data_IF_285748394986
#
_entry.id   IF_285748394986
#
_cell.length_a   1.000
_cell.length_b   1.000
_cell.length_c   1.000
_cell.angle_alpha   90.00
_cell.angle_beta   90.00
_cell.angle_gamma   90.00
#
_symmetry.space_group_name_H-M   'P 1'
#
loop_
_entity.id
_entity.type
_entity.pdbx_description
1 polymer ?
#
# COMPACT_ATOMS: atom_id res chain seq x y z
N UNK A 1 -57.24 -82.67 36.78
CA UNK A 1 -56.10 -82.06 37.55
C UNK A 1 -55.63 -81.35 36.95
N UNK A 2 -55.76 -79.92 36.42
CA UNK A 2 -54.52 -78.84 36.54
C UNK A 2 -53.52 -79.00 35.49
N UNK A 3 -53.25 -78.59 34.31
CA UNK A 3 -52.16 -78.64 33.49
C UNK A 3 -52.10 -76.80 33.30
N UNK A 4 -50.83 -76.50 33.78
CA UNK A 4 -50.31 -75.10 33.61
C UNK A 4 -49.95 -74.75 32.08
N UNK A 5 -50.35 -74.01 31.48
CA UNK A 5 -50.03 -73.01 30.05
C UNK A 5 -49.63 -72.18 29.96
N UNK A 6 -48.39 -72.37 30.03
CA UNK A 6 -47.12 -70.92 30.15
C UNK A 6 -47.17 -70.67 28.60
N UNK A 7 -47.76 -69.49 28.22
CA UNK A 7 -47.60 -68.29 26.88
C UNK A 7 -46.31 -67.67 27.05
N UNK A 8 -45.11 -68.02 26.09
CA UNK A 8 -44.41 -67.59 25.78
C UNK A 8 -44.42 -65.74 25.24
N UNK A 9 -44.74 -65.04 25.57
CA UNK A 9 -44.62 -63.61 25.41
C UNK A 9 -43.23 -63.30 24.20
N UNK A 10 -42.37 -63.67 23.24
CA UNK A 10 -41.25 -62.60 22.74
C UNK A 10 -41.66 -61.35 22.34
N UNK A 11 -40.69 -60.37 23.11
CA UNK A 11 -40.74 -59.21 23.08
C UNK A 11 -39.75 -58.85 21.80
N UNK A 12 -40.28 -58.39 21.15
CA UNK A 12 -39.29 -58.29 19.72
C UNK A 12 -39.28 -56.32 19.99
N UNK A 13 -37.39 -56.44 21.19
CA UNK A 13 -37.49 -55.28 20.97
C UNK A 13 -36.82 -54.52 19.44
N UNK A 14 -37.36 -53.49 18.49
CA UNK A 14 -36.64 -52.92 17.56
C UNK A 14 -35.80 -51.84 18.08
N UNK A 15 -34.37 -51.85 18.37
CA UNK A 15 -33.53 -50.86 18.52
C UNK A 15 -33.58 -49.55 17.26
N UNK A 16 -34.62 -48.78 17.70
CA UNK A 16 -34.07 -47.18 16.55
C UNK A 16 -32.26 -46.80 17.00
N UNK A 17 -31.76 -47.11 16.19
CA UNK A 17 -30.49 -46.14 16.49
C UNK A 17 -30.43 -44.95 15.72
N UNK A 18 -30.89 -43.98 16.22
CA UNK A 18 -31.48 -42.41 15.91
C UNK A 18 -29.60 -42.17 16.04
N UNK A 19 -29.05 -42.07 14.69
CA UNK A 19 -28.03 -41.43 14.22
C UNK A 19 -28.47 -39.56 14.61
N UNK A 20 -27.94 -39.26 15.36
CA UNK A 20 -28.11 -38.21 15.95
C UNK A 20 -26.52 -37.38 15.01
N UNK A 21 -27.15 -36.69 14.03
CA UNK A 21 -26.39 -35.81 13.52
C UNK A 21 -25.84 -34.92 14.00
N UNK A 22 -24.53 -34.98 15.23
CA UNK A 22 -24.37 -33.43 15.41
C UNK A 22 -23.94 -32.75 14.30
N UNK A 23 -25.14 -30.92 14.24
CA UNK A 23 -24.52 -30.08 13.11
C UNK A 23 -22.59 -29.75 13.46
N UNK A 24 -21.20 -29.64 12.86
CA UNK A 24 -20.48 -29.48 12.94
C UNK A 24 -20.80 -28.24 12.42
N UNK A 25 -20.66 -27.60 13.76
CA UNK A 25 -20.35 -26.42 13.42
C UNK A 25 -18.74 -26.13 13.33
N UNK A 26 -18.71 -25.52 12.03
CA UNK A 26 -17.74 -25.16 11.42
C UNK A 26 -17.08 -23.82 13.19
N UNK A 27 -15.80 -24.25 13.26
CA UNK A 27 -15.56 -23.44 14.67
C UNK A 27 -15.28 -22.00 13.56
N UNK A 28 -16.08 -20.73 13.47
CA UNK A 28 -15.25 -19.80 12.80
C UNK A 28 -14.03 -19.57 13.38
N UNK A 29 -13.11 -19.98 12.82
CA UNK A 29 -11.29 -19.54 13.76
C UNK A 29 -11.49 -18.18 13.02
N UNK A 30 -11.12 -17.53 14.24
CA UNK A 30 -10.64 -15.97 14.26
C UNK A 30 -9.89 -15.56 13.00
N UNK A 31 -9.79 -14.53 12.57
CA UNK A 31 -9.05 -14.22 11.61
C UNK A 31 -7.89 -13.68 11.85
N UNK A 32 -6.76 -14.48 11.06
CA UNK A 32 -5.61 -14.55 11.52
C UNK A 32 -4.88 -13.31 11.04
N UNK A 33 -4.62 -12.63 12.32
CA UNK A 33 -3.94 -10.96 12.04
C UNK A 33 -2.71 -11.16 11.50
N UNK A 34 -2.64 -10.12 10.31
CA UNK A 34 -1.35 -9.29 9.39
C UNK A 34 -1.06 -8.05 10.01
N UNK A 35 0.25 -8.12 10.23
CA UNK A 35 1.26 -6.51 10.76
C UNK A 35 1.58 -6.19 9.28
N UNK A 36 0.57 -4.69 8.98
CA UNK A 36 0.87 -3.91 7.85
C UNK A 36 2.27 -2.48 8.31
N UNK A 37 3.25 -2.62 7.83
CA UNK A 37 4.09 -1.55 7.88
C UNK A 37 3.35 -0.11 6.75
N UNK A 38 3.06 0.58 7.94
CA UNK A 38 3.28 1.97 7.23
C UNK A 38 3.78 3.21 7.52
N UNK A 39 4.08 4.55 6.65
CA UNK A 39 4.95 5.89 7.23
C UNK A 39 3.70 6.80 7.04
N UNK A 40 3.72 7.98 7.72
CA UNK A 40 2.88 9.13 7.16
C UNK A 40 3.21 9.75 5.76
N UNK A 41 2.40 8.85 4.81
CA UNK A 41 2.28 9.26 3.75
C UNK A 41 1.19 9.89 3.06
N UNK A 42 0.41 11.32 3.54
CA UNK A 42 -1.27 11.68 3.51
C UNK A 42 -1.12 11.75 1.50
N UNK A 43 -2.04 11.43 0.95
CA UNK A 43 -3.23 10.64 1.15
C UNK A 43 -3.37 9.00 1.44
N UNK A 44 -2.47 8.31 0.79
CA UNK A 44 -2.04 7.19 1.39
C UNK A 44 -1.95 6.31 2.27
N UNK A 45 -1.42 6.82 2.84
CA UNK A 45 -1.49 6.51 4.34
C UNK A 45 -0.95 7.93 6.24
N UNK A 46 -1.95 8.45 6.66
CA UNK A 46 -1.98 9.00 7.83
C UNK A 46 -2.73 8.45 9.10
N UNK A 47 -2.20 9.40 10.06
CA UNK A 47 -3.83 9.09 11.31
C UNK A 47 -4.52 10.24 11.08
N UNK A 48 -6.11 10.15 11.28
CA UNK A 48 -6.79 10.94 11.58
C UNK A 48 -6.87 12.31 12.60
N UNK A 49 -8.01 12.57 12.52
CA UNK A 49 -7.95 13.69 14.10
C UNK A 49 -8.42 12.86 15.36
N UNK A 50 -8.49 11.95 14.96
CA UNK A 50 -9.02 10.70 16.25
C UNK A 50 -7.76 9.86 16.68
N UNK A 51 -6.39 9.80 15.75
CA UNK A 51 -5.93 9.01 15.52
C UNK A 51 -5.34 7.49 15.23
N UNK A 52 -7.01 7.64 14.59
CA UNK A 52 -6.92 6.26 13.72
C UNK A 52 -6.00 6.34 12.70
N UNK A 53 -5.62 5.09 12.20
CA UNK A 53 -4.99 4.99 10.62
C UNK A 53 -6.04 5.00 9.60
N UNK A 54 -5.55 6.23 8.54
CA UNK A 54 -6.76 6.13 6.98
C UNK A 54 -5.47 6.54 6.08
N UNK A 55 -6.31 6.60 5.28
CA UNK A 55 -5.77 7.09 3.61
C UNK A 55 -6.16 5.57 2.42
N UNK A 56 -5.70 6.11 1.38
CA UNK A 56 -5.54 5.03 0.35
C UNK A 56 -4.69 3.84 0.71
N UNK A 57 -4.09 3.37 1.44
CA UNK A 57 -3.44 2.32 1.08
C UNK A 57 -3.97 1.10 2.30
N UNK A 58 -4.69 2.33 3.35
CA UNK A 58 -5.45 1.31 4.48
C UNK A 58 -6.25 1.01 4.15
N UNK A 59 -7.35 1.90 3.58
CA UNK A 59 -8.87 1.42 2.96
C UNK A 59 -8.44 -0.01 2.05
N UNK A 60 -7.57 -0.25 1.23
CA UNK A 60 -6.77 -1.11 0.60
C UNK A 60 -6.55 -2.26 0.87
N UNK A 61 -5.48 -1.82 1.89
CA UNK A 61 -5.25 -3.13 2.63
C UNK A 61 -6.56 -3.44 4.01
N UNK A 62 -7.81 -2.81 3.96
CA UNK A 62 -8.69 -3.18 4.82
C UNK A 62 -9.15 -4.20 4.29
N UNK A 63 -9.81 -3.88 3.19
CA UNK A 63 -10.02 -4.64 2.04
C UNK A 63 -9.81 -5.49 2.02
N UNK A 64 -8.41 -5.79 1.18
CA UNK A 64 -7.67 -6.82 0.44
C UNK A 64 -8.03 -8.18 1.17
N UNK A 65 -7.09 -7.73 2.78
CA UNK A 65 -7.21 -8.83 3.64
C UNK A 65 -8.29 -9.08 4.34
N UNK A 66 -9.04 -8.30 4.17
CA UNK A 66 -10.53 -8.96 4.92
C UNK A 66 -11.34 -10.13 3.46
N UNK A 67 -10.96 -9.70 1.79
CA UNK A 67 -11.20 -10.89 1.35
C UNK A 67 -10.87 -12.29 1.68
N UNK A 68 -9.22 -12.07 1.94
CA UNK A 68 -8.56 -12.87 2.23
C UNK A 68 -8.38 -13.84 4.09
N UNK A 69 -9.69 -13.18 4.51
CA UNK A 69 -9.95 -13.78 5.40
C UNK A 69 -8.84 -13.66 6.56
N UNK A 70 -8.03 -12.36 6.62
CA UNK A 70 -6.90 -12.09 7.64
C UNK A 70 -7.56 -10.47 8.25
N UNK A 71 -7.02 -9.81 9.44
CA UNK A 71 -7.53 -8.99 10.04
C UNK A 71 -5.88 -8.24 10.20
N UNK A 72 -6.20 -6.96 9.21
CA UNK A 72 -4.96 -6.34 9.48
C UNK A 72 -4.91 -5.60 10.45
N UNK A 73 -3.61 -5.40 11.43
CA UNK A 73 -2.95 -4.40 12.30
C UNK A 73 -2.10 -3.61 11.65
N UNK A 74 -2.35 -2.24 11.52
CA UNK A 74 -1.22 -1.23 10.99
C UNK A 74 -0.50 -0.42 12.17
N UNK A 75 0.61 -0.59 11.61
CA UNK A 75 1.85 0.08 12.55
C UNK A 75 2.70 1.06 12.14
N UNK A 76 2.74 2.23 12.39
CA UNK A 76 3.34 3.54 12.35
C UNK A 76 5.09 2.53 12.49
N UNK A 77 5.77 2.99 10.99
CA UNK A 77 6.98 2.63 10.63
C UNK A 77 7.82 4.43 11.08
N UNK A 78 9.00 4.09 10.94
CA UNK A 78 10.05 5.32 10.22
C UNK A 78 10.53 4.71 8.86
N UNK A 79 10.29 5.17 7.99
CA UNK A 79 10.45 4.84 6.13
C UNK A 79 12.19 4.56 6.11
N UNK A 80 13.35 4.45 6.88
CA UNK A 80 13.92 4.24 6.35
C UNK A 80 14.55 2.91 7.28
N UNK A 81 13.96 2.70 7.94
CA UNK A 81 14.16 1.40 8.98
C UNK A 81 13.04 0.32 8.30
N UNK A 82 12.28 0.54 7.38
CA UNK A 82 11.22 -0.26 7.12
C UNK A 82 12.12 -1.75 6.90
N UNK A 83 13.23 -1.97 6.17
CA UNK A 83 13.62 -3.16 6.02
C UNK A 83 13.99 -3.89 6.59
N UNK A 84 14.55 -3.18 7.92
CA UNK A 84 15.25 -4.09 9.26
C UNK A 84 14.13 -4.85 9.80
N UNK A 85 12.43 -3.79 9.88
CA UNK A 85 11.12 -4.17 10.42
C UNK A 85 10.70 -5.09 10.17
N UNK A 86 10.99 -5.61 8.32
CA UNK A 86 10.40 -6.46 7.25
C UNK A 86 11.06 -8.00 8.08
N UNK A 87 12.64 -7.71 7.95
CA UNK A 87 13.55 -8.53 8.13
C UNK A 87 13.88 -9.49 9.28
N UNK A 88 13.18 -8.83 10.70
CA UNK A 88 12.92 -9.24 12.09
C UNK A 88 11.82 -9.56 12.38
N UNK A 89 10.91 -9.67 11.39
CA UNK A 89 9.47 -9.78 11.46
C UNK A 89 8.59 -9.40 12.70
N UNK A 90 9.40 -7.88 12.73
CA UNK A 90 8.50 -7.12 13.40
C UNK A 90 7.18 -6.40 12.94
N UNK A 91 7.02 -6.50 11.39
CA UNK A 91 6.02 -6.48 10.28
C UNK A 91 6.58 -7.56 9.31
N UNK A 92 4.90 -7.82 8.54
CA UNK A 92 4.87 -9.07 7.72
C UNK A 92 4.74 -8.43 6.48
N UNK A 93 4.63 -6.84 6.36
CA UNK A 93 4.31 -6.53 4.97
C UNK A 93 4.38 -5.05 4.95
N UNK A 94 5.32 -4.09 4.00
CA UNK A 94 5.03 -2.96 4.03
C UNK A 94 4.28 -2.12 2.91
N UNK A 95 3.08 -1.63 3.53
CA UNK A 95 2.14 -1.06 2.68
C UNK A 95 1.44 0.41 2.43
N UNK A 96 2.61 1.34 1.71
CA UNK A 96 2.78 2.71 2.16
C UNK A 96 3.76 3.54 0.78
N UNK A 97 2.26 3.13 -0.47
CA UNK A 97 2.82 3.80 -1.56
C UNK A 97 3.86 3.04 -1.97
N UNK A 98 4.38 2.23 -2.27
CA UNK A 98 5.56 1.65 -2.36
C UNK A 98 6.18 1.09 -4.06
N UNK A 99 6.97 1.70 -4.16
CA UNK A 99 7.27 1.47 -5.90
C UNK A 99 8.17 0.04 -5.71
N UNK A 100 7.51 -0.81 -7.11
CA UNK A 100 8.18 -1.82 -7.18
C UNK A 100 9.08 -1.71 -8.07
N UNK A 101 8.88 -0.75 -9.34
CA UNK A 101 10.14 -0.78 -10.20
C UNK A 101 11.44 -0.93 -9.92
N UNK A 102 12.42 -1.46 -10.40
CA UNK A 102 13.97 -1.34 -9.88
C UNK A 102 14.15 -2.18 -8.34
N UNK A 103 13.05 -2.89 -7.72
CA UNK A 103 13.04 -3.32 -6.79
C UNK A 103 12.37 -4.97 -6.51
N UNK A 104 12.39 -4.97 -7.80
CA UNK A 104 11.81 -6.66 -7.82
C UNK A 104 12.06 -7.88 -7.50
N UNK A 105 13.67 -7.87 -7.27
CA UNK A 105 14.29 -8.79 -6.41
C UNK A 105 14.78 -8.92 -5.18
N UNK A 106 14.51 -7.89 -4.40
CA UNK A 106 14.87 -7.57 -3.41
C UNK A 106 13.66 -7.65 -2.14
N UNK A 107 12.23 -8.10 -2.69
CA UNK A 107 11.33 -8.44 -2.15
C UNK A 107 10.15 -9.59 -2.35
N UNK A 108 9.21 -10.09 -1.59
CA UNK A 108 8.60 -10.84 -2.43
C UNK A 108 7.41 -9.99 -2.28
N UNK A 109 7.07 -9.20 -3.77
CA UNK A 109 5.95 -8.47 -3.77
C UNK A 109 4.25 -8.95 -4.49
N UNK A 110 3.33 -8.49 -3.96
CA UNK A 110 2.15 -8.47 -4.15
C UNK A 110 1.15 -6.95 -4.94
N UNK A 111 0.96 -7.39 -6.30
CA UNK A 111 0.69 -6.05 -6.96
C UNK A 111 0.72 -6.22 -8.91
N UNK A 112 1.22 -5.12 -9.27
CA UNK A 112 0.45 -3.86 -8.71
C UNK A 112 -0.88 -3.90 -8.50
N UNK A 113 -1.06 -2.85 -7.40
CA UNK A 113 -2.14 -2.34 -6.89
C UNK A 113 -2.99 -0.92 -7.53
N UNK A 114 -2.03 -0.16 -7.74
CA UNK A 114 -2.24 1.37 -8.17
C UNK A 114 -0.67 1.78 -9.37
N UNK A 115 -1.14 2.84 -10.05
CA UNK A 115 0.44 3.30 -10.62
C UNK A 115 0.37 4.84 -9.87
N UNK A 116 1.40 5.68 -9.66
CA UNK A 116 1.35 6.78 -9.24
C UNK A 116 3.04 7.85 -10.17
N UNK A 117 2.26 8.55 -10.70
CA UNK A 117 3.40 9.47 -11.34
C UNK A 117 4.42 9.99 -9.96
N UNK A 118 6.39 9.94 -10.43
CA UNK A 118 6.59 10.89 -10.02
C UNK A 118 6.76 12.55 -10.12
N UNK A 119 6.84 13.95 -9.31
CA UNK A 119 6.51 14.64 -9.91
C UNK A 119 7.16 16.01 -9.25
N UNK A 120 8.00 16.74 -9.72
CA UNK A 120 8.36 17.57 -9.24
C UNK A 120 7.86 19.35 -8.77
N UNK A 121 7.90 19.74 -7.75
CA UNK A 121 7.64 21.01 -7.21
C UNK A 121 8.40 21.78 -6.90
N UNK A 122 8.72 23.40 -7.46
CA UNK A 122 9.35 24.03 -7.19
C UNK A 122 8.34 25.32 -6.33
N UNK A 123 8.75 26.97 -5.89
CA UNK A 123 8.22 28.13 -5.29
C UNK A 123 7.65 28.41 -6.59
N UNK A 124 6.65 29.02 -6.36
CA UNK A 124 6.07 29.79 -7.49
C UNK A 124 6.93 30.70 -8.22
N UNK A 125 7.93 31.32 -7.34
CA UNK A 125 8.77 32.12 -7.89
C UNK A 125 9.64 31.77 -8.50
N UNK A 126 9.88 30.46 -8.86
CA UNK A 126 11.25 29.75 -9.23
C UNK A 126 11.33 30.16 -10.76
N UNK A 127 12.73 30.40 -11.39
CA UNK A 127 12.86 30.19 -12.93
C UNK A 127 12.89 28.91 -13.49
N UNK A 128 12.80 28.03 -12.68
CA UNK A 128 12.39 26.41 -12.92
C UNK A 128 11.04 25.64 -13.70
N UNK A 129 11.23 25.41 -15.14
CA UNK A 129 10.04 25.52 -16.10
C UNK A 129 9.60 24.03 -16.53
N UNK A 130 11.06 23.44 -16.25
CA UNK A 130 11.05 22.44 -17.29
C UNK A 130 11.63 20.74 -16.45
N UNK A 131 11.56 19.88 -16.22
CA UNK A 131 12.84 18.78 -15.85
C UNK A 131 14.36 19.10 -16.24
N UNK A 132 14.42 19.87 -17.40
CA UNK A 132 15.56 20.32 -17.88
C UNK A 132 16.29 21.45 -16.99
N UNK A 133 15.56 22.64 -16.64
CA UNK A 133 16.18 23.19 -15.64
C UNK A 133 17.02 23.05 -14.31
N UNK A 134 16.58 21.63 -14.10
CA UNK A 134 17.17 21.36 -12.98
C UNK A 134 18.71 20.71 -12.86
N UNK A 135 19.19 21.24 -14.02
CA UNK A 135 20.68 21.06 -14.14
C UNK A 135 21.44 22.14 -13.08
N UNK A 136 22.03 21.58 -12.07
CA UNK A 136 22.99 22.31 -11.47
C UNK A 136 22.26 22.22 -10.43
N UNK A 137 20.53 22.10 -9.71
CA UNK A 137 19.97 22.45 -9.02
C UNK A 137 20.13 21.67 -7.50
N UNK A 138 19.51 21.89 -6.74
CA UNK A 138 19.83 21.49 -5.18
C UNK A 138 18.21 20.70 -5.00
N UNK A 139 18.19 19.50 -5.28
CA UNK A 139 17.07 18.77 -5.19
C UNK A 139 16.56 17.81 -3.39
N UNK A 140 15.47 18.39 -3.30
CA UNK A 140 15.10 17.61 -1.69
C UNK A 140 13.76 16.29 -2.13
N UNK A 141 14.10 15.54 -1.79
CA UNK A 141 13.82 14.11 -1.59
C UNK A 141 13.55 13.34 -0.09
N UNK A 142 12.44 12.67 -0.13
CA UNK A 142 12.30 12.03 1.06
C UNK A 142 13.16 10.53 0.80
N UNK A 143 13.87 10.25 1.74
CA UNK A 143 15.09 9.02 1.80
C UNK A 143 14.43 7.68 1.62
N UNK A 144 15.37 7.18 1.01
CA UNK A 144 14.98 5.74 0.11
C UNK A 144 13.53 5.46 -0.33
N UNK A 145 13.20 6.52 -0.92
CA UNK A 145 12.13 6.61 -1.82
C UNK A 145 12.50 6.10 -3.19
N UNK A 146 11.48 6.33 -4.07
CA UNK A 146 11.79 6.24 -6.04
C UNK A 146 12.34 7.27 -6.49
N UNK A 147 11.65 8.69 -5.98
CA UNK A 147 12.33 9.95 -6.09
C UNK A 147 13.86 10.05 -5.83
N UNK A 148 14.75 9.57 -4.77
CA UNK A 148 15.77 9.62 -4.49
C UNK A 148 16.40 8.67 -5.39
N UNK A 149 15.81 7.58 -5.44
CA UNK A 149 17.03 6.42 -6.40
C UNK A 149 17.21 7.56 -8.08
N UNK A 150 15.71 7.68 -9.03
CA UNK A 150 16.00 8.68 -9.44
C UNK A 150 16.85 9.59 -9.79
N UNK A 151 17.07 10.67 -8.68
CA UNK A 151 18.10 11.72 -8.89
C UNK A 151 19.28 11.32 -8.30
N UNK A 152 19.86 10.10 -7.70
CA UNK A 152 20.83 9.94 -7.10
C UNK A 152 21.41 8.93 -8.66
N UNK A 153 20.35 8.81 -9.55
CA UNK A 153 20.94 8.15 -11.20
C UNK A 153 21.17 6.70 -11.23
N UNK A 154 20.31 6.58 -9.94
CA UNK A 154 20.10 4.25 -9.71
C UNK A 154 19.32 3.68 -11.04
N UNK A 155 18.85 4.54 -11.58
CA UNK A 155 17.92 4.31 -12.48
C UNK A 155 17.74 5.09 -13.57
N UNK A 156 17.94 4.53 -14.84
CA UNK A 156 17.59 5.39 -16.27
C UNK A 156 16.33 6.38 -16.03
N UNK A 157 16.70 8.08 -16.06
CA UNK A 157 15.88 8.59 -16.43
C UNK A 157 16.48 10.00 -17.32
N UNK A 158 15.28 10.69 -17.89
CA UNK A 158 15.63 11.53 -18.72
C UNK A 158 16.05 12.99 -17.72
N UNK A 159 16.43 12.66 -16.21
CA UNK A 159 17.08 13.68 -15.58
C UNK A 159 17.93 14.62 -15.81
N UNK A 160 18.10 15.25 -15.93
CA UNK A 160 19.93 16.18 -15.82
C UNK A 160 20.70 15.89 -14.81
N UNK A 161 22.06 15.79 -14.70
CA UNK A 161 23.11 16.21 -13.67
C UNK A 161 22.58 17.49 -12.83
N UNK A 162 21.98 16.74 -11.27
CA UNK A 162 21.74 17.86 -10.39
C UNK A 162 23.23 18.50 -9.79
N UNK A 163 22.63 19.24 -8.51
CA UNK A 163 24.41 19.99 -8.16
C UNK A 163 23.91 18.93 -7.17
N UNK A 164 23.42 19.19 -6.18
CA UNK A 164 22.88 17.71 -5.11
C UNK A 164 21.30 17.41 -4.89
N UNK A 165 21.44 16.35 -4.36
CA UNK A 165 20.54 15.20 -3.95
C UNK A 165 20.63 15.51 -2.33
N UNK A 166 19.49 16.12 -1.90
CA UNK A 166 19.17 16.58 -0.07
C UNK A 166 18.55 15.30 0.06
N UNK A 167 18.39 14.47 0.81
CA UNK A 167 17.57 13.52 1.93
C UNK A 167 16.88 14.02 2.77
N UNK A 168 15.39 13.85 2.95
CA UNK A 168 14.85 13.98 4.24
C UNK A 168 14.14 12.83 5.14
N UNK A 169 14.24 12.91 6.36
CA UNK A 169 13.48 11.23 6.60
C UNK A 169 11.81 11.70 6.57
N UNK A 170 11.19 13.06 6.85
CA UNK A 170 10.26 13.36 6.77
C UNK A 170 9.82 14.30 5.53
N UNK A 171 8.37 14.33 5.19
CA UNK A 171 7.77 15.02 3.41
C UNK A 171 7.85 16.77 3.97
N UNK A 172 7.06 16.77 5.52
CA UNK A 172 6.88 17.79 6.40
C UNK A 172 8.57 18.80 6.40
N UNK A 173 10.08 18.13 6.50
CA UNK A 173 10.90 18.83 6.27
C UNK A 173 11.70 18.92 5.03
N UNK A 174 11.03 17.83 3.99
CA UNK A 174 11.47 18.15 2.70
C UNK A 174 10.73 19.67 1.89
N UNK A 175 9.72 19.79 2.29
CA UNK A 175 8.68 21.20 2.00
C UNK A 175 9.10 22.31 3.02
N UNK A 176 9.85 22.17 4.59
CA UNK A 176 9.88 23.11 4.61
C UNK A 176 11.39 23.87 4.46
N UNK A 177 12.20 22.89 3.43
CA UNK A 177 13.69 23.03 3.14
C UNK A 177 13.05 23.84 1.73
N UNK A 178 12.26 23.16 1.01
CA UNK A 178 11.79 24.16 -0.16
C UNK A 178 11.67 25.31 0.39
N UNK A 179 10.36 26.12 1.22
CA UNK A 179 9.74 27.07 1.47
C UNK A 179 11.03 27.67 1.87
N UNK A 180 12.29 27.63 2.56
CA UNK A 180 13.26 28.66 3.08
C UNK A 180 14.64 28.50 2.20
N UNK A 181 13.92 27.95 0.62
CA UNK A 181 15.28 28.07 -0.31
C UNK A 181 16.70 27.38 0.29
N UNK A 182 16.56 26.18 0.87
CA UNK A 182 17.27 25.60 1.02
C UNK A 182 17.46 24.01 0.09
N UNK A 183 16.64 23.92 -0.49
CA UNK A 183 16.54 23.46 -2.02
C UNK A 183 16.04 23.83 -2.97
N UNK A 184 16.20 23.94 -4.06
CA UNK A 184 15.33 24.64 -5.34
C UNK A 184 14.04 23.98 -6.10
N UNK A 185 13.62 22.48 -5.89
CA UNK A 185 12.85 22.02 -6.07
C UNK A 185 12.82 20.39 -4.71
N UNK A 186 12.24 20.06 -4.98
CA UNK A 186 11.17 18.51 -4.44
C UNK A 186 10.45 17.78 -5.31
N UNK A 187 11.06 16.63 -5.13
CA UNK A 187 10.36 15.39 -6.11
C UNK A 187 9.28 14.09 -4.78
N UNK A 188 8.47 13.23 -5.49
CA UNK A 188 7.82 12.32 -4.71
C UNK A 188 6.70 12.14 -5.61
N UNK A 189 5.79 11.47 -4.92
CA UNK A 189 4.84 11.05 -5.33
C UNK A 189 3.56 11.92 -5.80
N UNK A 190 2.78 11.98 -7.33
CA UNK A 190 1.85 13.12 -7.00
C UNK A 190 0.98 13.57 -6.25
N UNK A 191 0.15 12.49 -5.61
CA UNK A 191 -1.01 13.06 -4.97
C UNK A 191 -0.62 13.35 -3.64
N UNK A 192 1.12 12.73 -3.02
CA UNK A 192 1.99 13.45 -2.15
C UNK A 192 1.58 14.76 -2.07
N UNK A 193 2.83 15.32 -3.14
CA UNK A 193 3.23 16.77 -3.69
C UNK A 193 2.08 17.78 -3.61
N UNK A 194 0.75 17.05 -4.36
CA UNK A 194 -0.19 17.44 -4.67
C UNK A 194 -0.85 18.18 -3.68
N UNK A 195 -0.77 17.20 -2.72
CA UNK A 195 -1.42 17.49 -0.94
C UNK A 195 -0.41 19.00 -0.69
N UNK A 196 0.63 19.13 -0.66
CA UNK A 196 1.54 20.20 0.15
C UNK A 196 1.29 21.38 -0.90
N UNK A 197 1.07 21.08 -1.94
CA UNK A 197 1.25 22.22 -3.10
C UNK A 197 -0.35 23.20 -2.79
N UNK A 198 -1.53 22.01 -2.84
CA UNK A 198 -2.99 22.62 -2.64
C UNK A 198 -2.99 23.37 -1.09
N UNK A 199 -2.25 23.09 -0.28
CA UNK A 199 -2.38 23.54 0.99
C UNK A 199 -1.99 25.35 0.67
N UNK A 200 -0.94 25.74 -0.49
CA UNK A 200 -0.21 26.89 -0.29
C UNK A 200 -0.55 27.21 -2.40
N UNK A 201 -1.31 27.09 -2.89
CA UNK A 201 -1.20 26.84 -4.44
C UNK A 201 -0.71 28.37 -4.62
N UNK A 202 -0.56 29.64 -3.79
CA UNK A 202 0.39 30.63 -4.18
C UNK A 202 1.55 30.31 -4.17
N UNK A 203 2.41 29.64 -3.16
CA UNK A 203 3.42 29.61 -3.05
C UNK A 203 4.07 28.24 -3.87
N UNK A 204 3.77 27.36 -4.19
CA UNK A 204 4.52 26.20 -5.09
C UNK A 204 3.27 26.04 -6.61
N UNK A 205 4.50 25.05 -7.44
CA UNK A 205 4.04 25.03 -8.95
C UNK A 205 4.41 23.56 -9.17
N UNK A 206 3.30 22.82 -9.60
CA UNK A 206 4.23 21.19 -9.91
C UNK A 206 4.34 21.34 -11.31
N UNK A 207 5.74 21.37 -11.81
CA UNK A 207 6.27 20.97 -13.42
C UNK A 207 5.22 20.15 -14.10
N UNK A 208 4.93 20.70 -14.99
CA UNK A 208 4.15 19.53 -16.67
C UNK A 208 4.34 18.60 -16.46
N UNK A 209 5.92 18.20 -16.64
CA UNK A 209 6.54 16.91 -16.51
C UNK A 209 6.62 15.84 -15.68
N UNK A 210 6.64 14.53 -15.77
CA UNK A 210 6.89 13.57 -14.96
C UNK A 210 8.04 12.91 -15.03
N UNK A 211 9.11 12.81 -14.53
CA UNK A 211 10.06 11.91 -14.98
C UNK A 211 9.74 10.64 -14.74
N UNK A 212 8.75 10.39 -14.17
CA UNK A 212 8.52 8.45 -14.06
C UNK A 212 6.96 8.40 -13.69
N UNK A 213 6.78 6.85 -13.69
CA UNK A 213 5.41 6.60 -13.40
C UNK A 213 6.11 5.38 -12.58
N UNK A 214 5.69 5.32 -11.57
CA UNK A 214 5.99 3.91 -10.66
C UNK A 214 4.53 2.89 -10.41
N UNK A 215 4.98 2.40 -10.08
CA UNK A 215 3.97 1.05 -9.69
C UNK A 215 4.19 0.23 -8.36
N UNK A 216 2.80 0.42 -8.32
CA UNK A 216 2.93 0.20 -6.50
C UNK A 216 2.27 -1.19 -5.96
N UNK A 217 3.01 -1.51 -5.13
CA UNK A 217 2.97 -2.96 -4.32
C UNK A 217 2.88 -2.73 -3.19
N UNK A 218 2.62 -4.28 -2.71
CA UNK A 218 2.95 -4.65 -1.07
C UNK A 218 4.00 -5.52 -1.69
N UNK A 219 4.90 -5.27 -0.30
CA UNK A 219 6.28 -5.91 -0.27
C UNK A 219 6.23 -6.95 1.34
N UNK A 220 6.87 -8.33 0.71
CA UNK A 220 6.84 -9.00 1.84
C UNK A 220 8.18 -9.39 2.01
N UNK A 221 8.82 -9.86 3.02
CA UNK A 221 10.32 -10.09 3.22
C UNK A 221 10.66 -10.91 2.16
N UNK A 222 12.02 -10.52 1.20
CA UNK A 222 12.23 -11.45 0.29
C UNK A 222 11.71 -13.35 0.71
N UNK A 223 11.25 -14.20 -0.21
CA UNK A 223 11.16 -15.57 -0.22
C UNK A 223 10.79 -16.00 1.42
N UNK A 224 9.28 -15.03 1.80
CA UNK A 224 8.55 -15.41 2.97
C UNK A 224 7.01 -15.36 2.20
N UNK A 225 6.01 -15.36 2.53
CA UNK A 225 4.72 -15.34 2.12
C UNK A 225 3.95 -15.38 0.80
N UNK A 226 5.14 -16.32 0.41
CA UNK A 226 4.72 -16.56 -1.69
C UNK A 226 3.66 -16.89 -1.82
N UNK A 227 2.62 -17.99 -0.67
CA UNK A 227 1.42 -17.66 -1.33
C UNK A 227 0.44 -17.00 -1.07
N UNK A 228 0.79 -16.28 0.01
CA UNK A 228 0.05 -15.15 0.19
C UNK A 228 -0.04 -14.21 -0.88
N UNK A 229 1.29 -13.54 -1.07
CA UNK A 229 1.69 -12.68 -2.28
C UNK A 229 0.78 -12.74 -3.42
N UNK A 230 0.74 -13.97 -3.82
CA UNK A 230 0.19 -14.53 -5.08
C UNK A 230 -1.45 -14.63 -5.16
N UNK A 231 -2.05 -14.86 -3.54
CA UNK A 231 -3.12 -14.46 -3.38
C UNK A 231 -3.92 -13.19 -3.42
N UNK A 232 -3.28 -12.69 -2.51
CA UNK A 232 -2.90 -10.97 -2.38
C UNK A 232 -2.96 -10.15 -3.58
N UNK A 233 -1.93 -10.75 -4.54
CA UNK A 233 -2.24 -9.85 -6.51
C UNK A 233 -3.32 -10.38 -7.04
N UNK A 234 -3.62 -11.51 -7.00
CA UNK A 234 -5.28 -12.15 -7.10
C UNK A 234 -6.37 -11.30 -7.19
N UNK A 235 -6.38 -10.96 -5.58
CA UNK A 235 -7.46 -10.17 -5.06
C UNK A 235 -7.28 -9.07 -5.41
N UNK A 236 -6.24 -8.07 -5.51
CA UNK A 236 -5.87 -6.59 -5.86
C UNK A 236 -6.27 -6.78 -7.72
N UNK A 237 -6.38 -7.34 -8.17
CA UNK A 237 -6.81 -7.71 -9.31
C UNK A 237 -8.22 -7.77 -9.74
N UNK A 238 -9.03 -8.33 -9.20
CA UNK A 238 -10.08 -8.65 -8.87
C UNK A 238 -10.50 -7.37 -8.60
N UNK A 239 -10.41 -6.74 -7.15
CA UNK A 239 -10.72 -5.07 -6.86
C UNK A 239 -10.23 -4.36 -7.85
N UNK A 240 -9.64 -4.26 -8.92
CA UNK A 240 -9.14 -3.38 -10.14
C UNK A 240 -10.43 -3.44 -10.97
N UNK A 241 -10.75 -5.00 -11.14
CA UNK A 241 -12.13 -5.02 -12.00
C UNK A 241 -13.27 -4.94 -11.63
N UNK A 242 -13.56 -4.77 -10.38
CA UNK A 242 -14.53 -4.88 -9.85
C UNK A 242 -15.44 -2.85 -9.27
N UNK A 243 -13.83 -2.32 -9.77
CA UNK A 243 -13.88 -1.04 -9.29
C UNK A 243 -13.90 -0.39 -8.00
N UNK A 244 -13.29 -1.47 -7.41
CA UNK A 244 -13.25 -1.03 -5.62
C UNK A 244 -11.78 -0.09 -5.44
N UNK A 245 -10.51 -0.10 -6.14
CA UNK A 245 -9.70 0.47 -6.20
C UNK A 245 -9.80 1.71 -6.60
N UNK A 246 -11.09 2.09 -8.04
CA UNK A 246 -11.22 2.72 -8.55
C UNK A 246 -11.91 3.87 -7.75
N UNK A 247 -13.01 3.69 -6.78
CA UNK A 247 -13.65 4.24 -6.08
C UNK A 247 -13.10 5.01 -4.79
N UNK A 248 -11.74 4.11 -4.21
CA UNK A 248 -11.23 4.87 -3.03
C UNK A 248 -10.11 5.50 -3.99
N UNK A 249 -9.87 6.19 -4.91
CA UNK A 249 -8.73 6.42 -5.35
C UNK A 249 -9.89 7.69 -5.90
N UNK A 250 -10.77 7.52 -6.44
CA UNK A 250 -12.13 9.13 -6.74
C UNK A 250 -12.05 9.40 -5.26
N UNK A 251 -12.31 8.89 -3.87
CA UNK A 251 -12.38 9.30 -2.89
C UNK A 251 -11.58 10.05 -2.66
N UNK A 252 -10.27 9.94 -2.91
CA UNK A 252 -9.21 11.11 -2.30
C UNK A 252 -8.80 12.04 -3.47
N UNK A 253 -9.50 12.03 -4.71
CA UNK A 253 -9.08 13.26 -5.35
C UNK A 253 -8.63 12.62 -6.54
N UNK A 254 -8.35 11.41 -6.94
CA UNK A 254 -6.59 10.81 -7.52
C UNK A 254 -7.97 10.75 -9.04
N UNK A 255 -7.58 10.80 -10.08
CA UNK A 255 -7.78 10.36 -11.33
C UNK A 255 -7.82 8.58 -11.40
N UNK A 256 -8.85 7.96 -11.06
CA UNK A 256 -9.57 6.28 -11.29
C UNK A 256 -8.89 5.70 -12.41
N UNK A 257 -8.75 6.01 -13.79
CA UNK A 257 -8.33 5.48 -14.90
C UNK A 257 -7.04 5.42 -14.69
N UNK A 258 -5.91 6.57 -14.68
CA UNK A 258 -4.81 6.60 -14.11
C UNK A 258 -3.99 6.21 -13.29
N UNK A 259 -4.92 6.21 -12.42
CA UNK A 259 -3.97 5.41 -11.15
C UNK A 259 -4.33 3.90 -11.15
N UNK A 260 -5.51 3.55 -11.23
CA UNK A 260 -5.29 2.14 -11.56
C UNK A 260 -5.15 1.45 -12.61
N UNK A 261 -5.01 1.85 -14.00
CA UNK A 261 -4.64 1.56 -15.12
C UNK A 261 -2.94 2.13 -15.71
N UNK A 262 -2.50 2.72 -15.31
CA UNK A 262 -1.44 3.77 -15.43
C UNK A 262 -1.71 4.91 -16.59
N UNK A 263 -0.58 5.21 -17.02
CA UNK A 263 -0.59 6.51 -18.48
C UNK A 263 -1.10 5.67 -19.86
N UNK A 264 -0.89 4.19 -19.89
CA UNK A 264 -1.51 3.72 -21.59
C UNK A 264 -2.78 3.19 -21.56
N UNK A 265 -3.15 3.32 -20.23
CA UNK A 265 -5.09 3.05 -19.91
C UNK A 265 -5.25 1.67 -20.46
N UNK A 266 -6.48 1.25 -20.36
CA UNK A 266 -6.83 -0.25 -20.80
C UNK A 266 -6.17 -0.60 -22.16
#
# INVERSE_FOLDING_TARGET
MYGLLMALVMLFMAGLCACSAQPHSAAETAPQTIVVGIDVFDPYSYLDRNGQFAGIDVELATEAFSRLGYMPEFRMISWPDKNNLLSDGTIDCIWSCFSMNGRETKYQWAGPYMYSRQVVAVRADSDIQSLSDLAGKRIGVQATTKAESLFLGEISSLLPEVKQVNSFETTEDMFAALRKGYVDAVAGHEALVAKWTNLDESSYRVLAESPYSSELGVAFAKDTHEDLAVQLTQTLEDMKQDGTIGRVAEKFGLDAEKTVWGEQGK
#
